data_IF_617244412516
#
_entry.id   IF_617244412516
#
_cell.length_a   1.000
_cell.length_b   1.000
_cell.length_c   1.000
_cell.angle_alpha   90.00
_cell.angle_beta   90.00
_cell.angle_gamma   90.00
#
_symmetry.space_group_name_H-M   'P 1'
#
loop_
_entity.id
_entity.type
_entity.pdbx_description
1 polymer ?
#
# COMPACT_ATOMS: atom_id res chain seq x y z
N UNK A 1 -16.74 0.68 4.14
CA UNK A 1 -15.54 1.12 3.98
C UNK A 1 -15.59 2.49 3.35
N UNK A 2 -16.82 2.77 2.59
CA UNK A 2 -17.12 3.92 1.58
C UNK A 2 -16.69 5.12 2.12
N UNK A 3 -16.15 5.54 3.31
CA UNK A 3 -15.92 6.67 3.70
C UNK A 3 -14.68 7.33 4.55
N UNK A 4 -13.82 6.59 4.04
CA UNK A 4 -12.30 6.76 4.58
C UNK A 4 -11.41 7.39 3.58
N UNK A 5 -10.84 8.40 3.12
CA UNK A 5 -10.01 9.13 2.41
C UNK A 5 -8.73 8.84 2.74
N UNK A 6 -7.88 7.85 2.51
CA UNK A 6 -6.40 6.69 1.90
C UNK A 6 -5.90 7.04 0.78
N UNK A 7 -6.05 8.27 -0.03
CA UNK A 7 -5.58 8.47 -0.89
C UNK A 7 -4.21 8.26 -1.45
N UNK A 8 -2.96 8.00 -0.49
CA UNK A 8 -1.77 7.65 -0.58
C UNK A 8 -2.11 6.39 -0.84
N UNK A 9 -2.23 5.15 0.07
CA UNK A 9 -2.38 3.98 0.02
C UNK A 9 -3.02 3.76 -1.48
N UNK A 10 -4.51 4.12 -1.75
CA UNK A 10 -4.87 4.26 -2.76
C UNK A 10 -3.93 4.71 -4.24
N UNK A 11 -3.62 5.25 -4.24
CA UNK A 11 -2.63 5.84 -5.22
C UNK A 11 -0.82 4.72 -5.24
N UNK A 12 -1.27 4.26 -4.21
CA UNK A 12 0.22 3.05 -4.20
C UNK A 12 -0.28 1.86 -4.44
N UNK A 13 -1.54 1.36 -4.39
CA UNK A 13 -2.08 0.37 -4.96
C UNK A 13 -2.34 0.47 -6.67
N UNK A 14 -3.31 1.62 -6.77
CA UNK A 14 -3.54 1.81 -8.72
C UNK A 14 -2.36 1.13 -9.33
N UNK A 15 -0.81 2.11 -8.98
CA UNK A 15 0.12 2.37 -9.99
C UNK A 15 1.16 1.22 -9.67
N UNK A 16 1.60 0.77 -8.44
CA UNK A 16 2.60 -0.18 -8.40
C UNK A 16 1.99 -1.72 -8.23
N UNK A 17 0.95 -1.82 -7.75
CA UNK A 17 0.06 -3.21 -7.41
C UNK A 17 -1.25 -3.28 -8.35
N UNK A 18 -1.49 -2.42 -9.21
CA UNK A 18 -2.78 -2.59 -9.93
C UNK A 18 -2.73 -3.17 -11.32
N UNK A 19 -3.42 -3.16 -11.94
CA UNK A 19 -3.86 -3.92 -13.26
C UNK A 19 -2.16 -3.83 -13.90
N UNK A 20 -1.93 -3.14 -14.40
CA UNK A 20 -0.72 -2.68 -15.16
C UNK A 20 0.60 -2.38 -14.60
N UNK A 21 0.72 -3.06 -12.98
CA UNK A 21 1.59 -2.85 -11.97
C UNK A 21 3.18 -3.14 -12.84
N UNK A 22 3.53 -4.13 -14.21
CA UNK A 22 4.44 -4.51 -14.88
C UNK A 22 5.22 -3.49 -15.72
N UNK A 23 4.20 -2.25 -15.84
CA UNK A 23 4.67 -0.74 -16.97
C UNK A 23 5.63 -0.22 -16.27
N UNK A 24 5.41 0.26 -14.60
CA UNK A 24 5.74 1.31 -13.93
C UNK A 24 7.80 0.36 -13.19
N UNK A 25 7.44 -0.40 -12.68
CA UNK A 25 8.55 -1.61 -11.60
C UNK A 25 8.31 -2.79 -12.12
N UNK A 26 9.06 -3.22 -13.19
CA UNK A 26 8.53 -5.18 -13.75
C UNK A 26 8.75 -5.61 -12.75
N UNK A 27 8.05 -6.90 -12.63
CA UNK A 27 8.44 -8.48 -12.04
C UNK A 27 7.25 -8.58 -11.00
N UNK A 28 6.63 -9.19 -10.26
CA UNK A 28 6.04 -9.98 -8.73
C UNK A 28 6.68 -9.67 -7.39
N UNK A 29 7.62 -8.88 -7.67
CA UNK A 29 8.10 -8.75 -6.04
C UNK A 29 7.79 -7.45 -5.53
N UNK A 30 7.14 -7.45 -4.13
CA UNK A 30 6.57 -6.37 -3.52
C UNK A 30 7.35 -5.06 -3.25
N UNK A 31 9.02 -6.04 -2.50
CA UNK A 31 9.73 -4.59 -1.78
C UNK A 31 10.53 -3.53 -3.11
N UNK A 32 10.73 -4.54 -4.27
CA UNK A 32 10.85 -3.23 -5.23
C UNK A 32 9.94 -2.30 -5.44
N UNK A 33 8.90 -2.40 -5.34
CA UNK A 33 7.93 -1.74 -6.05
C UNK A 33 7.47 -0.52 -4.97
N UNK A 34 7.86 -0.96 -3.42
CA UNK A 34 7.42 -0.11 -2.53
C UNK A 34 8.18 0.25 -2.20
N UNK A 35 9.82 0.20 -2.65
CA UNK A 35 11.33 1.09 -2.99
C UNK A 35 11.06 2.27 -3.97
N UNK A 36 10.35 2.11 -5.19
CA UNK A 36 9.72 2.40 -6.00
C UNK A 36 8.61 3.57 -5.89
N UNK A 37 8.09 4.02 -5.31
CA UNK A 37 7.21 4.39 -4.80
C UNK A 37 8.06 5.18 -3.55
N UNK A 38 8.50 4.87 -2.46
CA UNK A 38 9.43 5.59 -1.61
C UNK A 38 10.63 6.64 -2.26
N UNK A 39 11.09 5.81 -3.28
CA UNK A 39 12.02 6.78 -4.18
C UNK A 39 11.30 8.10 -5.17
N UNK A 40 10.40 7.56 -5.35
CA UNK A 40 9.54 8.79 -6.03
C UNK A 40 8.98 9.81 -5.09
N UNK A 41 8.16 9.64 -4.20
CA UNK A 41 7.12 10.06 -3.46
C UNK A 41 7.86 11.69 -2.36
N UNK A 42 7.41 12.37 -2.71
CA UNK A 42 7.56 13.57 -1.45
C UNK A 42 7.17 13.30 -0.34
N UNK A 43 8.09 13.89 0.80
CA UNK A 43 8.12 13.53 1.82
C UNK A 43 6.80 13.77 2.63
N UNK A 44 5.98 14.52 2.22
CA UNK A 44 4.33 14.83 2.85
C UNK A 44 3.69 13.68 2.01
N UNK A 45 4.00 13.00 1.15
CA UNK A 45 3.45 11.76 0.64
C UNK A 45 3.44 10.92 1.43
N UNK A 46 4.87 10.41 1.69
CA UNK A 46 5.35 9.31 2.90
C UNK A 46 4.33 10.00 4.13
N UNK A 47 4.35 10.80 4.53
CA UNK A 47 3.55 11.44 5.80
C UNK A 47 2.33 10.82 5.64
N UNK A 48 1.65 11.24 4.78
CA UNK A 48 0.14 10.75 4.37
C UNK A 48 0.04 9.37 4.26
N UNK A 49 0.84 8.65 3.66
CA UNK A 49 0.93 7.16 3.57
C UNK A 49 0.76 6.41 4.98
N UNK A 50 1.75 7.27 6.15
CA UNK A 50 1.49 6.50 7.30
C UNK A 50 0.30 6.95 7.74
N UNK A 51 -0.16 7.85 7.72
CA UNK A 51 -1.37 8.20 8.21
C UNK A 51 -2.62 7.26 7.69
N UNK A 52 -2.79 7.38 6.57
CA UNK A 52 -3.36 6.53 5.62
C UNK A 52 -3.76 4.96 5.74
N UNK A 53 -2.08 4.38 6.17
CA UNK A 53 -2.38 3.07 6.78
C UNK A 53 -3.00 2.68 8.19
N UNK A 54 -2.73 4.04 9.23
CA UNK A 54 -2.73 4.10 10.54
C UNK A 54 -4.42 4.00 10.70
N UNK A 55 -5.18 5.24 9.72
CA UNK A 55 -6.46 5.39 9.17
C UNK A 55 -6.97 4.04 9.13
N UNK A 56 -6.48 3.33 8.15
CA UNK A 56 -7.19 1.88 7.64
C UNK A 56 -7.34 1.01 8.75
N UNK A 57 -6.42 0.63 9.28
CA UNK A 57 -5.80 -0.08 10.39
C UNK A 57 -7.13 0.14 11.22
N UNK A 58 -7.50 1.48 12.31
CA UNK A 58 -8.23 1.60 12.91
C UNK A 58 -9.70 1.60 12.57
N UNK A 59 -9.78 2.05 11.39
CA UNK A 59 -11.76 1.57 11.01
C UNK A 59 -12.04 0.52 10.28
N UNK A 60 -10.74 -0.62 10.48
CA UNK A 60 -11.30 -2.18 10.00
C UNK A 60 -12.11 -2.63 10.91
N UNK A 61 -12.73 -3.77 10.79
CA UNK A 61 -13.41 -4.80 11.39
C UNK A 61 -12.56 -5.73 11.59
N UNK A 62 -12.20 -5.93 10.46
CA UNK A 62 -11.79 -7.50 9.53
C UNK A 62 -10.46 -6.86 8.19
N UNK A 63 -9.39 -6.61 8.80
CA UNK A 63 -8.16 -5.88 7.89
C UNK A 63 -8.11 -6.78 6.61
N UNK A 64 -8.67 -7.97 6.52
CA UNK A 64 -8.37 -9.30 5.43
C UNK A 64 -9.92 -9.03 4.50
N UNK A 65 -10.81 -8.64 4.86
CA UNK A 65 -11.73 -8.61 4.27
C UNK A 65 -12.05 -7.40 4.04
N UNK A 66 -11.77 -6.33 4.61
CA UNK A 66 -12.09 -4.94 4.53
C UNK A 66 -11.06 -4.65 3.00
N UNK A 67 -9.95 -5.12 3.46
CA UNK A 67 -9.08 -4.64 2.81
C UNK A 67 -9.23 -5.37 0.84
N UNK A 68 -9.56 -6.46 1.30
CA UNK A 68 -10.33 -7.33 -0.09
C UNK A 68 -11.41 -6.51 -0.68
N UNK A 69 -12.42 -5.76 -0.19
CA UNK A 69 -13.20 -5.29 -0.52
C UNK A 69 -13.18 -3.98 -0.99
N UNK A 70 -12.23 -3.53 -0.77
CA UNK A 70 -11.71 -2.10 -1.60
C UNK A 70 -10.36 -2.61 -2.65
N UNK A 71 -9.69 -3.13 -2.42
CA UNK A 71 -8.76 -3.20 -3.63
C UNK A 71 -9.07 -4.85 -4.39
N UNK A 72 -9.77 -5.73 -3.78
CA UNK A 72 -9.99 -7.03 -5.17
C UNK A 72 -9.85 -6.62 -6.23
N UNK A 73 -10.17 -5.54 -6.98
CA UNK A 73 -9.88 -5.03 -8.34
C UNK A 73 -8.61 -4.74 -9.15
N UNK A 74 -7.75 -4.44 -8.09
CA UNK A 74 -6.50 -3.52 -8.16
C UNK A 74 -5.40 -4.79 -7.91
N UNK A 75 -5.19 -4.91 -6.24
CA UNK A 75 -4.74 -5.79 -5.59
C UNK A 75 -5.13 -7.09 -4.77
N UNK A 76 -4.50 -8.14 -4.84
CA UNK A 76 -4.96 -9.29 -4.18
C UNK A 76 -3.46 -9.89 -3.22
N UNK A 77 -3.47 -9.37 -1.82
CA UNK A 77 -2.42 -9.72 -1.42
C UNK A 77 -1.85 -11.16 -1.32
N UNK A 78 -2.70 -12.61 -1.73
CA UNK A 78 -2.71 -13.33 -1.87
C UNK A 78 -2.04 -14.47 -3.22
N UNK A 79 -1.94 -13.17 -4.44
CA UNK A 79 -1.35 -13.40 -5.33
C UNK A 79 0.07 -13.32 -5.52
N UNK A 80 0.47 -12.87 -4.35
CA UNK A 80 2.16 -12.13 -3.88
C UNK A 80 2.06 -13.18 -2.53
N UNK A 81 2.03 -13.97 -2.46
CA UNK A 81 2.14 -14.65 -1.49
C UNK A 81 2.27 -14.02 0.10
N UNK A 82 1.43 -13.06 0.76
CA UNK A 82 1.25 -12.39 1.65
C UNK A 82 0.03 -12.12 2.04
N UNK A 83 -0.42 -11.54 3.39
CA UNK A 83 -1.76 -11.26 3.81
C UNK A 83 -1.70 -9.42 3.64
N UNK A 84 -2.83 -8.87 3.61
CA UNK A 84 -2.88 -7.72 3.34
C UNK A 84 -2.26 -7.31 5.09
N UNK A 85 -2.94 -7.38 5.83
CA UNK A 85 -2.10 -7.56 7.38
C UNK A 85 -0.62 -7.07 7.04
N UNK A 86 0.07 -7.97 6.92
CA UNK A 86 1.63 -7.78 6.42
C UNK A 86 2.03 -7.36 5.22
N UNK A 87 1.19 -7.17 4.08
CA UNK A 87 1.61 -5.98 3.20
C UNK A 87 1.61 -4.63 3.93
N UNK A 88 1.04 -4.09 4.80
CA UNK A 88 0.53 -2.81 5.27
C UNK A 88 1.57 -2.63 6.38
N UNK A 89 1.92 -3.90 7.03
CA UNK A 89 2.64 -3.71 8.12
C UNK A 89 4.21 -3.72 7.83
N UNK A 90 4.29 -3.85 6.04
CA UNK A 90 5.62 -3.81 5.29
C UNK A 90 6.04 -2.23 4.97
N UNK A 91 5.53 -1.80 4.14
CA UNK A 91 4.69 -0.63 3.81
C UNK A 91 5.03 0.19 4.31
N UNK A 92 4.65 0.19 5.79
CA UNK A 92 4.80 1.19 7.24
C UNK A 92 6.27 1.30 7.41
N UNK A 93 6.26 0.03 7.49
CA UNK A 93 7.48 -0.35 8.25
C UNK A 93 9.07 0.22 7.02
N UNK A 94 9.00 0.49 5.84
CA UNK A 94 9.80 1.15 4.99
C UNK A 94 9.56 2.43 4.28
N UNK A 95 8.42 3.08 4.50
CA UNK A 95 7.71 4.41 4.63
C UNK A 95 8.74 5.25 5.73
N UNK A 96 8.62 4.16 6.93
CA UNK A 96 9.27 4.86 8.27
C UNK A 96 10.21 5.19 8.48
N UNK A 97 10.77 4.20 7.69
CA UNK A 97 12.79 4.21 7.27
C UNK A 97 13.35 4.98 6.88
N UNK A 98 12.67 5.26 5.58
CA UNK A 98 12.93 6.36 4.42
C UNK A 98 12.40 8.37 5.29
N UNK A 99 11.57 7.95 6.45
CA UNK A 99 11.63 9.40 7.26
C UNK A 99 12.37 9.49 8.21
N UNK A 100 13.23 8.65 8.63
CA UNK A 100 14.39 8.78 9.53
C UNK A 100 15.90 8.45 8.91
N UNK A 101 15.75 8.36 7.70
CA UNK A 101 16.71 8.45 7.14
C UNK A 101 17.43 9.84 6.75
#
# INVERSE_FOLDING_TARGET
MDRISISELDNLIGIWFGQDYDLFEPGDEIEPKIEAYIREAHKGNLHAMLADIELFLAECDDVESDFRDRYKREFVPANWDTTAGAFLSLVHKKVSAALTS
#
